data_IF_761640598720
#
_entry.id   IF_761640598720
#
_cell.length_a   1.000
_cell.length_b   1.000
_cell.length_c   1.000
_cell.angle_alpha   90.00
_cell.angle_beta   90.00
_cell.angle_gamma   90.00
#
_symmetry.space_group_name_H-M   'P 1'
#
loop_
_entity.id
_entity.type
_entity.pdbx_description
1 polymer ?
#
# COMPACT_ATOMS: atom_id res chain seq x y z
N UNK A 1 -28.05 11.96 -23.54
CA UNK A 1 -28.21 12.00 -22.20
C UNK A 1 -28.02 10.38 -21.89
N UNK A 2 -27.16 9.58 -22.16
CA UNK A 2 -27.45 8.21 -21.41
C UNK A 2 -25.96 7.50 -21.84
N UNK A 3 -25.39 7.96 -22.63
CA UNK A 3 -23.48 7.03 -22.46
C UNK A 3 -23.24 7.65 -21.49
N UNK A 4 -23.13 9.09 -20.49
CA UNK A 4 -22.53 9.23 -19.68
C UNK A 4 -22.58 8.45 -17.91
N UNK A 5 -23.88 8.35 -17.99
CA UNK A 5 -24.26 7.43 -16.98
C UNK A 5 -23.57 5.66 -17.34
N UNK A 6 -23.58 5.01 -18.38
CA UNK A 6 -23.20 3.82 -18.32
C UNK A 6 -21.75 3.87 -17.84
N UNK A 7 -20.63 4.93 -18.42
CA UNK A 7 -19.25 5.13 -17.85
C UNK A 7 -19.43 5.09 -16.33
N UNK A 8 -20.14 6.47 -15.83
CA UNK A 8 -19.82 6.39 -14.29
C UNK A 8 -20.31 5.38 -13.03
N UNK A 9 -21.24 4.19 -13.84
CA UNK A 9 -21.53 2.84 -13.43
C UNK A 9 -20.16 2.03 -13.02
N UNK A 10 -19.42 2.36 -14.26
CA UNK A 10 -18.38 1.73 -13.89
C UNK A 10 -17.00 2.30 -13.32
N UNK A 11 -16.95 3.42 -12.84
CA UNK A 11 -16.03 4.47 -12.05
C UNK A 11 -15.70 3.23 -10.64
N UNK A 12 -16.89 2.90 -10.13
CA UNK A 12 -16.74 2.05 -8.97
C UNK A 12 -16.10 0.75 -8.99
N UNK A 13 -16.44 -0.10 -10.06
CA UNK A 13 -16.13 -1.16 -10.30
C UNK A 13 -14.64 -1.35 -10.64
N UNK A 14 -14.34 -0.25 -11.01
CA UNK A 14 -12.66 0.12 -11.47
C UNK A 14 -11.96 0.66 -10.55
N UNK A 15 -12.53 1.31 -10.09
CA UNK A 15 -11.44 1.45 -8.37
C UNK A 15 -11.40 1.03 -8.10
N UNK A 16 -12.38 -0.14 -7.79
CA UNK A 16 -12.13 -1.44 -6.72
C UNK A 16 -11.23 -2.44 -6.75
N UNK A 17 -11.47 -2.27 -8.73
CA UNK A 17 -9.87 -3.12 -9.21
C UNK A 17 -8.49 -2.48 -8.65
N UNK A 18 -8.49 -1.14 -9.02
CA UNK A 18 -7.49 -0.91 -9.03
C UNK A 18 -6.69 -0.68 -7.84
N UNK A 19 -7.72 -0.37 -6.64
CA UNK A 19 -7.42 -0.96 -5.01
C UNK A 19 -6.67 -2.10 -4.85
N UNK A 20 -7.35 -3.13 -5.47
CA UNK A 20 -7.08 -4.48 -5.31
C UNK A 20 -5.37 -4.82 -5.69
N UNK A 21 -5.62 -4.30 -6.71
CA UNK A 21 -4.27 -3.84 -7.76
C UNK A 21 -3.02 -3.55 -6.82
N UNK A 22 -3.40 -2.01 -6.01
CA UNK A 22 -2.35 -1.51 -5.16
C UNK A 22 -1.97 -2.31 -4.02
N UNK A 23 -3.21 -3.21 -3.42
CA UNK A 23 -2.73 -3.62 -2.18
C UNK A 23 -2.15 -5.06 -2.24
N UNK A 24 -2.07 -5.40 -3.43
CA UNK A 24 -0.84 -6.55 -3.87
C UNK A 24 0.19 -5.78 -3.51
N UNK A 25 0.57 -5.04 -4.12
CA UNK A 25 1.61 -4.23 -4.40
C UNK A 25 2.11 -3.79 -3.09
N UNK A 26 1.48 -3.04 -2.32
CA UNK A 26 1.75 -2.83 -1.11
C UNK A 26 2.18 -3.90 0.03
N UNK A 27 1.53 -5.14 -0.29
CA UNK A 27 1.86 -5.82 0.74
C UNK A 27 3.27 -6.34 -0.10
N UNK A 28 3.02 -6.61 -1.03
CA UNK A 28 4.88 -6.68 -1.25
C UNK A 28 6.00 -5.94 -1.17
N UNK A 29 5.89 -4.91 -1.01
CA UNK A 29 6.63 -3.35 -0.52
C UNK A 29 6.46 -4.08 0.78
N UNK A 30 5.72 -4.36 2.08
CA UNK A 30 6.10 -4.05 3.40
C UNK A 30 6.55 -6.00 3.64
N UNK A 31 6.83 -6.51 2.39
CA UNK A 31 7.45 -7.47 3.11
C UNK A 31 8.73 -7.59 2.76
N UNK A 32 9.31 -6.93 1.60
CA UNK A 32 10.47 -7.04 1.24
C UNK A 32 11.56 -6.08 2.20
N UNK A 33 12.81 -7.02 2.41
CA UNK A 33 13.76 -6.54 2.83
C UNK A 33 14.21 -5.67 2.94
N UNK A 34 14.82 -4.86 3.96
CA UNK A 34 15.56 -3.74 3.67
C UNK A 34 17.27 -3.71 4.11
N UNK A 35 17.58 -3.48 3.31
CA UNK A 35 19.55 -3.86 3.22
C UNK A 35 20.03 -2.49 4.33
N UNK A 36 19.71 -1.57 4.59
CA UNK A 36 20.24 -0.46 5.36
C UNK A 36 19.44 0.31 6.38
N UNK A 37 19.72 1.50 7.05
CA UNK A 37 18.65 2.49 7.61
C UNK A 37 18.80 3.41 6.86
N UNK A 38 19.24 3.60 5.70
CA UNK A 38 18.67 4.82 4.72
C UNK A 38 17.48 4.33 3.78
N UNK A 39 17.41 2.92 3.56
CA UNK A 39 16.19 1.82 3.10
C UNK A 39 15.26 1.61 3.63
N UNK A 40 15.03 1.80 5.33
CA UNK A 40 14.21 1.45 6.26
C UNK A 40 13.60 2.88 6.40
N UNK A 41 13.93 3.92 6.24
CA UNK A 41 13.68 5.17 7.17
C UNK A 41 12.88 5.73 5.70
N UNK A 42 13.28 5.47 4.28
CA UNK A 42 12.55 5.96 2.95
C UNK A 42 11.31 4.78 3.57
N UNK A 43 11.29 3.93 3.63
CA UNK A 43 10.03 2.49 3.57
C UNK A 43 9.11 3.10 5.19
N UNK A 44 9.64 3.45 5.87
CA UNK A 44 8.90 3.74 6.90
C UNK A 44 8.32 4.95 7.07
N UNK A 45 8.91 6.11 5.69
CA UNK A 45 8.15 7.38 5.18
C UNK A 45 6.70 7.44 4.76
N UNK A 46 7.27 6.25 3.78
CA UNK A 46 6.51 5.35 2.86
C UNK A 46 4.75 5.22 3.17
N UNK A 47 5.01 4.29 4.14
CA UNK A 47 3.56 3.66 4.84
C UNK A 47 2.98 4.90 6.02
N UNK A 48 4.01 5.59 6.46
CA UNK A 48 3.04 6.65 7.58
C UNK A 48 2.80 7.60 6.48
N UNK A 49 2.72 8.30 5.58
CA UNK A 49 2.04 8.71 4.04
C UNK A 49 0.62 7.94 3.50
N UNK A 50 1.24 7.07 3.77
CA UNK A 50 -0.25 5.86 3.47
C UNK A 50 -1.30 5.80 4.40
N UNK A 51 -0.57 5.65 5.11
CA UNK A 51 -1.26 5.88 7.28
C UNK A 51 -2.40 7.25 7.39
N UNK A 52 -1.40 8.16 7.43
CA UNK A 52 -1.80 9.58 7.53
C UNK A 52 -2.94 10.05 6.38
N UNK A 53 -2.55 9.86 5.33
CA UNK A 53 -3.61 10.54 4.06
C UNK A 53 -4.62 10.09 3.92
N UNK A 54 -5.21 8.64 4.33
CA UNK A 54 -6.37 8.32 4.89
C UNK A 54 -6.97 7.81 3.15
N UNK A 55 -6.04 7.20 2.34
CA UNK A 55 -6.15 6.72 0.93
C UNK A 55 -6.16 5.54 1.38
N UNK A 56 -5.47 4.68 2.13
CA UNK A 56 -5.47 3.37 2.40
C UNK A 56 -5.56 3.12 3.52
N UNK A 57 -6.39 2.02 4.11
CA UNK A 57 -6.17 1.63 5.65
C UNK A 57 -4.80 0.22 5.30
N UNK A 58 -4.04 0.51 5.82
CA UNK A 58 -3.11 -0.44 5.86
C UNK A 58 -3.75 -1.85 6.87
N UNK A 59 -3.52 -2.94 6.00
CA UNK A 59 -4.56 -4.08 6.88
C UNK A 59 -3.21 -4.11 7.70
N UNK A 60 -3.50 -5.33 9.08
CA UNK A 60 -2.98 -5.35 9.99
C UNK A 60 -2.08 -6.21 9.59
N UNK A 61 -2.23 -7.45 8.78
CA UNK A 61 -1.29 -7.96 8.54
C UNK A 61 -0.20 -7.33 7.72
N UNK A 62 -0.14 -6.57 7.09
CA UNK A 62 0.73 -5.57 6.21
C UNK A 62 1.24 -5.13 7.17
N UNK A 63 0.84 -4.37 8.11
CA UNK A 63 1.62 -3.76 8.85
C UNK A 63 2.68 -4.91 9.56
N UNK A 64 2.44 -5.82 9.83
CA UNK A 64 3.10 -6.84 10.40
C UNK A 64 4.05 -7.14 9.81
N UNK A 65 3.95 -7.66 8.87
CA UNK A 65 4.96 -7.83 7.61
C UNK A 65 6.14 -6.69 7.09
N UNK A 66 5.86 -5.04 7.47
CA UNK A 66 6.32 -4.31 7.56
C UNK A 66 7.67 -4.21 8.79
N UNK A 67 6.90 -4.26 10.20
CA UNK A 67 7.37 -4.62 10.91
C UNK A 67 8.90 -5.45 11.27
N UNK A 68 8.34 -6.70 10.71
CA UNK A 68 9.26 -7.95 10.36
C UNK A 68 10.29 -7.80 9.66
N UNK A 69 9.97 -6.63 8.39
CA UNK A 69 11.08 -6.46 7.81
C UNK A 69 12.15 -5.87 8.35
N UNK A 70 12.12 -5.07 9.21
CA UNK A 70 12.93 -3.87 9.96
C UNK A 70 13.86 -4.90 11.32
N UNK A 71 13.40 -6.39 11.86
CA UNK A 71 14.03 -7.03 12.38
C UNK A 71 15.37 -7.42 11.68
N UNK A 72 15.36 -7.74 10.53
CA UNK A 72 16.62 -8.34 10.35
C UNK A 72 17.51 -7.61 10.00
N UNK A 73 17.94 -6.27 10.30
CA UNK A 73 18.18 -4.99 9.85
C UNK A 73 19.80 -5.21 10.89
N UNK A 74 20.89 -5.91 10.40
CA UNK A 74 22.26 -5.66 11.29
C UNK A 74 22.65 -4.47 11.71
N UNK A 75 22.71 -4.00 12.97
CA UNK A 75 22.85 -2.71 13.80
C UNK A 75 24.60 -3.15 13.74
#
# INVERSE_FOLDING_TARGET
MQAEDAEAALIGPQLDAVMADEAVVRRQAAMAPVADVCELKMKAEYFERLMNNGWCDVDWDDLQELLRSFVDLPI
#
